data_IF_314072026569
#
_entry.id   IF_314072026569
#
_cell.length_a   1.000
_cell.length_b   1.000
_cell.length_c   1.000
_cell.angle_alpha   90.00
_cell.angle_beta   90.00
_cell.angle_gamma   90.00
#
_symmetry.space_group_name_H-M   'P 1'
#
loop_
_entity.id
_entity.type
_entity.pdbx_description
1 polymer ?
#
# COMPACT_ATOMS: atom_id res chain seq x y z
N UNK A 1 -29.08 -15.15 -27.14
CA UNK A 1 -28.91 -15.37 -25.72
C UNK A 1 -28.83 -14.14 -25.06
N UNK A 2 -29.62 -13.41 -24.33
CA UNK A 2 -29.98 -11.98 -24.14
C UNK A 2 -29.52 -12.44 -22.59
N UNK A 3 -28.17 -12.06 -21.68
CA UNK A 3 -27.54 -12.48 -20.58
C UNK A 3 -28.20 -11.13 -19.54
N UNK A 4 -29.08 -10.99 -19.04
CA UNK A 4 -29.73 -9.76 -18.11
C UNK A 4 -28.45 -9.62 -16.97
N UNK A 5 -27.86 -8.37 -16.73
CA UNK A 5 -26.78 -8.25 -15.46
C UNK A 5 -27.42 -7.26 -14.43
N UNK A 6 -28.37 -7.83 -13.52
CA UNK A 6 -28.73 -7.76 -12.31
C UNK A 6 -27.95 -7.08 -11.65
N UNK A 7 -27.72 -5.21 -11.55
CA UNK A 7 -26.62 -4.27 -10.92
C UNK A 7 -27.76 -4.12 -9.63
N UNK A 8 -27.19 -4.95 -8.63
CA UNK A 8 -27.47 -4.87 -7.27
C UNK A 8 -26.72 -3.41 -6.49
N UNK A 9 -27.49 -2.27 -6.69
CA UNK A 9 -27.07 -1.11 -5.78
C UNK A 9 -26.85 -1.59 -4.51
N UNK A 10 -25.63 -1.98 -3.54
CA UNK A 10 -25.70 -1.71 -2.23
C UNK A 10 -25.25 -0.43 -2.24
N UNK A 11 -26.78 0.00 -1.50
CA UNK A 11 -26.79 1.09 -0.96
C UNK A 11 -25.75 1.06 0.33
N UNK A 12 -24.82 1.77 0.24
CA UNK A 12 -23.76 2.00 1.73
C UNK A 12 -24.49 2.26 2.79
N UNK A 13 -24.73 1.65 3.92
CA UNK A 13 -24.90 1.64 5.50
C UNK A 13 -23.78 2.31 5.89
N UNK A 14 -24.05 2.96 6.30
CA UNK A 14 -22.55 3.86 7.33
C UNK A 14 -23.12 3.75 8.55
N UNK A 15 -23.08 2.67 9.10
CA UNK A 15 -22.71 2.46 10.33
C UNK A 15 -21.50 2.63 10.87
N UNK A 16 -21.24 4.23 11.46
CA UNK A 16 -20.45 4.77 12.04
C UNK A 16 -19.89 3.70 13.09
N UNK A 17 -18.39 3.10 12.56
CA UNK A 17 -17.19 2.49 12.73
C UNK A 17 -17.18 2.68 13.95
N UNK A 18 -16.46 2.00 15.04
CA UNK A 18 -15.86 2.74 16.24
C UNK A 18 -14.61 2.99 15.92
N UNK A 19 -13.84 3.96 16.92
CA UNK A 19 -12.61 4.41 16.76
C UNK A 19 -11.41 3.36 16.57
N UNK A 20 -10.75 3.19 14.92
CA UNK A 20 -9.71 2.07 15.47
C UNK A 20 -8.71 2.74 17.03
N UNK A 21 -8.37 1.24 17.48
CA UNK A 21 -7.41 1.32 18.33
C UNK A 21 -6.03 1.62 17.96
N UNK A 22 -4.91 2.08 18.76
CA UNK A 22 -3.52 1.99 18.28
C UNK A 22 -3.44 0.42 18.12
N UNK A 23 -3.31 -0.38 18.50
CA UNK A 23 -3.23 -1.94 17.83
C UNK A 23 -3.77 -2.42 16.50
N UNK A 24 -4.83 -2.15 16.47
CA UNK A 24 -5.39 -2.15 14.91
C UNK A 24 -4.86 -0.93 14.02
N UNK A 25 -4.96 -0.04 14.35
CA UNK A 25 -4.39 1.36 13.66
C UNK A 25 -2.62 0.52 12.82
N UNK A 26 -2.07 0.28 13.72
CA UNK A 26 -1.00 -0.04 13.73
C UNK A 26 -0.41 -1.90 12.94
N UNK A 27 -1.90 -2.35 12.73
CA UNK A 27 -1.53 -3.94 12.68
C UNK A 27 -1.39 -4.96 13.23
N UNK A 28 -0.92 -4.06 14.83
CA UNK A 28 -0.25 -5.15 15.55
C UNK A 28 -1.39 -6.31 16.06
N UNK A 29 -1.37 -7.41 15.17
CA UNK A 29 -2.06 -8.57 15.62
C UNK A 29 -1.35 -9.79 15.50
N UNK A 30 -1.68 -10.75 16.22
CA UNK A 30 -0.84 -12.04 16.79
C UNK A 30 0.05 -12.22 15.29
N UNK A 31 1.53 -12.47 15.62
CA UNK A 31 2.80 -12.81 14.64
C UNK A 31 3.21 -11.88 14.12
N UNK A 32 2.42 -10.48 14.19
CA UNK A 32 3.19 -8.95 14.20
C UNK A 32 4.87 -9.08 14.24
N UNK A 33 5.27 -9.24 15.38
CA UNK A 33 6.43 -9.03 15.64
C UNK A 33 7.58 -10.38 14.40
N UNK A 34 6.64 -11.65 14.81
CA UNK A 34 7.57 -12.32 14.31
C UNK A 34 7.38 -12.50 12.50
N UNK A 35 6.50 -11.69 11.95
CA UNK A 35 6.84 -11.04 10.12
C UNK A 35 7.37 -10.09 10.35
N UNK A 36 7.51 -8.84 10.95
CA UNK A 36 8.61 -7.43 11.44
C UNK A 36 10.32 -8.31 11.47
N UNK A 37 9.85 -9.05 12.00
CA UNK A 37 11.71 -10.42 11.95
C UNK A 37 11.94 -10.88 10.75
N UNK A 38 10.86 -11.44 10.17
CA UNK A 38 10.92 -12.16 8.53
C UNK A 38 11.47 -11.13 7.95
N UNK A 39 10.46 -9.62 7.83
CA UNK A 39 11.03 -8.33 7.01
C UNK A 39 12.36 -8.21 6.96
N UNK A 40 12.85 -7.77 8.25
CA UNK A 40 14.52 -7.71 8.49
C UNK A 40 15.43 -8.39 7.92
N UNK A 41 15.00 -10.08 8.12
CA UNK A 41 16.18 -11.34 8.77
C UNK A 41 16.19 -11.61 7.47
N UNK A 42 15.21 -11.75 6.65
CA UNK A 42 14.61 -13.00 5.56
C UNK A 42 14.41 -13.85 6.01
N UNK A 43 14.43 -15.02 4.92
CA UNK A 43 14.60 -16.45 4.97
C UNK A 43 15.40 -17.18 3.87
N UNK A 44 15.36 -18.29 3.44
CA UNK A 44 16.04 -19.74 2.61
C UNK A 44 15.56 -18.96 1.51
N UNK A 45 14.23 -18.73 1.14
CA UNK A 45 13.92 -18.11 -0.43
C UNK A 45 13.19 -16.69 -0.34
N UNK A 46 13.40 -15.74 0.29
CA UNK A 46 12.88 -14.61 0.36
C UNK A 46 14.19 -13.47 1.20
N UNK A 47 15.13 -12.89 0.54
CA UNK A 47 16.02 -12.13 1.15
C UNK A 47 15.67 -10.46 2.07
N UNK A 48 15.92 -10.60 3.60
CA UNK A 48 15.40 -9.50 4.10
C UNK A 48 15.95 -8.22 3.26
N UNK A 49 14.83 -7.23 4.07
CA UNK A 49 14.30 -5.93 3.08
C UNK A 49 16.12 -5.12 3.48
N UNK A 50 16.38 -4.72 2.46
CA UNK A 50 17.45 -4.00 2.28
C UNK A 50 17.59 -2.52 2.45
N UNK A 51 17.67 -1.77 3.50
CA UNK A 51 17.63 -0.37 4.11
C UNK A 51 19.18 0.42 3.63
N UNK A 52 19.29 1.70 3.51
CA UNK A 52 20.72 2.13 3.38
C UNK A 52 20.10 3.49 3.52
N UNK A 53 21.61 4.71 3.34
CA UNK A 53 21.18 6.05 3.94
C UNK A 53 20.66 6.70 2.86
N UNK A 54 20.58 6.20 1.86
CA UNK A 54 20.06 6.32 0.53
C UNK A 54 18.22 6.00 0.86
N UNK A 55 18.00 5.37 1.73
CA UNK A 55 16.41 5.16 2.25
C UNK A 55 16.06 6.61 2.89
N UNK A 56 16.87 7.73 3.57
CA UNK A 56 16.20 8.49 3.77
C UNK A 56 15.53 9.67 3.42
N UNK A 57 16.12 9.55 2.00
CA UNK A 57 14.95 10.26 0.46
C UNK A 57 13.99 10.30 1.05
N UNK A 58 12.73 8.83 1.34
CA UNK A 58 11.84 8.74 1.15
C UNK A 58 11.18 8.71 2.77
N UNK A 59 12.03 8.98 3.63
CA UNK A 59 11.08 9.67 5.11
C UNK A 59 10.93 11.25 4.80
N UNK A 60 9.51 11.17 5.30
CA UNK A 60 8.81 12.30 4.90
C UNK A 60 7.99 12.53 6.32
N UNK A 61 9.27 12.96 7.70
CA UNK A 61 8.48 13.13 8.80
C UNK A 61 7.61 14.26 9.51
N UNK A 62 7.78 15.48 8.87
CA UNK A 62 6.39 16.43 9.01
C UNK A 62 5.38 16.04 8.37
N UNK A 63 5.27 15.94 7.12
CA UNK A 63 3.64 15.25 6.19
C UNK A 63 3.16 13.95 6.87
N UNK A 64 4.30 12.96 7.21
CA UNK A 64 3.75 12.06 8.38
C UNK A 64 3.20 12.16 9.33
N UNK A 65 3.99 12.99 10.46
CA UNK A 65 3.04 13.55 11.35
C UNK A 65 1.73 14.62 11.75
N UNK A 66 1.70 15.07 10.36
CA UNK A 66 0.57 16.20 10.07
C UNK A 66 -0.28 15.12 9.56
N UNK A 67 -0.60 14.07 8.93
CA UNK A 67 -1.48 12.82 8.66
C UNK A 67 -1.75 12.61 9.43
N UNK A 68 -1.05 12.23 10.47
CA UNK A 68 -1.58 10.98 11.67
C UNK A 68 -2.40 12.14 12.39
N UNK A 69 -2.24 13.11 12.60
CA UNK A 69 -2.81 14.13 13.13
C UNK A 69 -4.74 14.53 12.31
N UNK A 70 -4.59 14.30 11.43
CA UNK A 70 -5.64 14.13 10.69
C UNK A 70 -6.13 15.16 9.95
N UNK A 71 -4.70 15.63 9.11
CA UNK A 71 -4.83 16.85 8.38
C UNK A 71 -4.84 16.32 7.06
N UNK A 72 -6.48 16.26 6.49
CA UNK A 72 -6.64 16.47 5.42
C UNK A 72 -6.26 16.69 3.99
N UNK A 73 -6.69 15.82 3.18
CA UNK A 73 -6.55 16.39 1.41
C UNK A 73 -6.58 17.50 1.49
N UNK A 74 -6.10 18.51 0.79
CA UNK A 74 -6.47 20.01 0.17
C UNK A 74 -7.48 19.88 -1.25
N UNK A 75 -8.45 19.72 -1.02
CA UNK A 75 -9.89 19.93 -1.83
C UNK A 75 -9.72 17.98 -2.50
N UNK A 76 -9.76 18.24 -3.96
CA UNK A 76 -9.53 17.19 -4.47
C UNK A 76 -7.82 16.60 -4.57
N UNK A 77 -6.68 17.36 -4.08
CA UNK A 77 -5.15 16.81 -4.28
C UNK A 77 -4.69 15.82 -2.63
N UNK A 78 -4.30 15.29 -3.10
CA UNK A 78 -3.72 14.31 -2.21
C UNK A 78 -2.09 14.14 -2.53
N UNK A 79 -1.08 14.32 -1.37
CA UNK A 79 0.68 13.81 -1.57
C UNK A 79 0.27 12.47 -2.04
N UNK A 80 1.66 12.75 -3.14
CA UNK A 80 2.21 11.29 -3.21
C UNK A 80 3.46 11.58 -3.30
N UNK A 81 4.42 10.13 -2.53
CA UNK A 81 5.60 10.12 -1.75
C UNK A 81 6.35 9.42 -2.49
N UNK A 82 5.63 8.33 -3.41
CA UNK A 82 6.44 7.33 -3.83
C UNK A 82 5.29 6.72 -5.30
N UNK A 83 6.23 6.96 -6.84
CA UNK A 83 5.50 6.53 -7.81
C UNK A 83 6.27 5.37 -7.74
N UNK A 84 5.27 4.30 -9.09
CA UNK A 84 6.23 3.41 -9.37
C UNK A 84 7.51 2.98 -10.10
N UNK A 85 8.46 2.09 -9.36
CA UNK A 85 9.66 2.33 -10.00
C UNK A 85 9.73 1.47 -11.68
N UNK A 86 9.69 2.06 -12.45
CA UNK A 86 9.59 1.66 -13.94
C UNK A 86 11.44 0.81 -13.96
N UNK A 87 12.24 0.59 -13.31
CA UNK A 87 13.37 0.18 -13.60
C UNK A 87 13.54 -1.07 -12.45
N UNK A 88 12.98 -2.79 -12.84
CA UNK A 88 12.92 -3.48 -11.77
C UNK A 88 14.26 -3.78 -11.33
N UNK A 89 14.02 -4.09 -9.76
CA UNK A 89 15.12 -4.64 -8.66
C UNK A 89 15.16 -5.79 -8.78
N UNK A 90 16.57 -6.00 -8.86
CA UNK A 90 16.19 -7.83 -8.95
C UNK A 90 15.83 -8.38 -8.21
N UNK A 91 15.42 -9.67 -7.94
CA UNK A 91 14.61 -10.65 -7.02
C UNK A 91 15.70 -11.07 -6.08
N UNK A 92 16.92 -11.22 -6.71
CA UNK A 92 18.24 -11.38 -5.24
C UNK A 92 18.51 -10.20 -4.29
N UNK A 93 18.03 -8.83 -4.72
CA UNK A 93 17.71 -7.84 -3.81
C UNK A 93 16.76 -7.84 -2.50
N UNK A 94 15.72 -9.12 -2.72
CA UNK A 94 14.73 -8.57 -2.46
C UNK A 94 13.81 -7.14 -2.61
N UNK A 95 13.13 -7.07 -1.13
CA UNK A 95 12.56 -5.56 -0.86
C UNK A 95 13.89 -4.98 -0.69
N UNK A 96 14.15 -3.89 -1.25
CA UNK A 96 14.99 -2.29 -1.04
C UNK A 96 14.16 -1.77 -1.40
N UNK A 97 14.51 -0.79 -0.37
CA UNK A 97 13.83 0.73 0.25
C UNK A 97 14.77 1.79 -0.11
N UNK A 98 15.88 1.37 -0.52
CA UNK A 98 16.94 2.47 -1.60
C UNK A 98 16.70 2.86 -2.13
N UNK A 99 17.30 4.35 -2.28
CA UNK A 99 17.03 4.85 -3.69
C UNK A 99 18.70 4.79 -4.67
N UNK A 100 18.51 4.17 -5.58
CA UNK A 100 19.76 3.95 -6.45
C UNK A 100 19.10 3.41 -7.77
N UNK A 101 18.45 2.31 -8.29
CA UNK A 101 17.98 2.47 -8.98
C UNK A 101 16.76 2.97 -9.80
N UNK A 102 16.45 4.11 -9.79
CA UNK A 102 14.89 4.95 -9.35
C UNK A 102 14.76 5.51 -11.09
N UNK A 103 13.47 5.10 -11.22
CA UNK A 103 12.92 6.15 -12.21
C UNK A 103 11.41 5.99 -12.64
N UNK A 104 11.04 7.24 -12.38
CA UNK A 104 9.28 7.04 -11.90
C UNK A 104 8.59 6.83 -13.56
N UNK A 105 7.06 7.13 -13.92
CA UNK A 105 7.06 7.59 -14.47
C UNK A 105 6.73 8.59 -15.61
N UNK A 106 7.64 9.72 -15.06
CA UNK A 106 7.94 11.02 -15.23
C UNK A 106 9.32 10.91 -15.87
N UNK A 107 10.20 9.67 -15.58
CA UNK A 107 11.70 10.40 -16.00
C UNK A 107 12.52 10.54 -14.73
N UNK A 108 11.40 10.83 -13.44
CA UNK A 108 12.72 11.41 -12.46
C UNK A 108 12.75 10.37 -11.43
N UNK A 109 12.97 10.82 -9.85
CA UNK A 109 13.17 9.42 -8.92
C UNK A 109 12.13 9.88 -7.89
N UNK A 110 10.87 10.17 -8.01
CA UNK A 110 9.61 10.44 -6.87
C UNK A 110 9.43 8.65 -6.35
N UNK A 111 10.19 7.78 -6.30
CA UNK A 111 10.37 6.29 -5.75
C UNK A 111 11.65 5.82 -4.95
N UNK A 112 11.79 4.43 -5.03
CA UNK A 112 12.63 3.91 -4.31
C UNK A 112 12.89 2.23 -4.76
N UNK A 113 13.79 1.50 -5.08
CA UNK A 113 14.44 0.57 -5.62
C UNK A 113 13.37 -0.47 -5.81
N UNK A 114 12.78 -1.23 -5.00
CA UNK A 114 11.46 -2.27 -5.14
C UNK A 114 9.99 -1.69 -4.57
N UNK A 115 9.78 -0.12 -5.26
CA UNK A 115 8.35 0.11 -5.28
C UNK A 115 8.07 -0.19 -6.85
N UNK A 116 6.24 -0.71 -6.19
CA UNK A 116 5.74 -1.83 -7.26
C UNK A 116 4.39 -0.83 -7.20
N UNK A 117 4.65 0.29 -6.68
CA UNK A 117 2.57 0.78 -6.52
C UNK A 117 2.79 2.30 -6.36
N UNK A 118 1.92 3.15 -5.95
CA UNK A 118 1.87 4.30 -5.92
C UNK A 118 1.49 4.72 -4.40
N UNK A 119 1.81 5.32 -3.71
CA UNK A 119 2.02 5.28 -2.29
C UNK A 119 0.70 7.10 -2.31
N UNK A 120 -0.09 7.27 -2.01
CA UNK A 120 -0.94 8.12 -1.80
C UNK A 120 -0.61 8.84 0.02
N UNK A 121 -0.91 10.21 0.60
CA UNK A 121 -0.73 9.94 1.83
C UNK A 121 -2.27 10.61 2.15
N UNK A 122 -2.41 9.27 3.00
CA UNK A 122 -4.46 9.66 3.09
C UNK A 122 -4.18 9.53 5.32
N UNK A 123 -5.06 10.63 6.17
CA UNK A 123 -5.23 9.99 7.12
C UNK A 123 -5.93 8.69 7.17
N UNK A 124 -5.69 8.07 8.62
CA UNK A 124 -6.01 6.90 9.10
C UNK A 124 -7.47 7.09 9.04
N UNK A 125 -8.03 6.04 8.97
CA UNK A 125 -9.95 6.15 8.51
C UNK A 125 -10.04 6.61 7.11
N UNK A 126 -9.07 7.03 6.33
CA UNK A 126 -10.09 7.80 5.07
C UNK A 126 -10.51 6.74 4.37
N UNK A 127 -11.78 6.75 3.81
CA UNK A 127 -12.57 5.64 3.23
C UNK A 127 -11.48 5.17 1.74
N UNK A 128 -11.38 4.11 1.42
CA UNK A 128 -10.41 4.07 -0.01
C UNK A 128 -12.17 3.02 -0.43
N UNK A 129 -11.79 3.54 -1.84
CA UNK A 129 -12.83 3.29 -2.70
C UNK A 129 -11.90 2.42 -4.09
N UNK A 130 -12.35 1.26 -4.00
CA UNK A 130 -12.15 0.39 -5.32
C UNK A 130 -11.78 1.42 -6.88
N UNK A 131 -10.79 1.95 -7.62
CA UNK A 131 -10.62 2.57 -8.33
C UNK A 131 -11.83 2.02 -9.72
N UNK A 132 -12.15 0.62 -9.73
CA UNK A 132 -13.18 0.63 -10.96
C UNK A 132 -13.80 -0.33 -10.58
N UNK A 133 -14.84 -0.94 -11.23
CA UNK A 133 -15.51 -2.02 -10.92
C UNK A 133 -14.84 -3.49 -11.24
N UNK A 134 -15.26 -4.50 -10.18
CA UNK A 134 -14.34 -5.55 -10.31
C UNK A 134 -14.96 -6.40 -9.10
N UNK A 135 -14.31 -8.09 -9.09
CA UNK A 135 -14.59 -8.56 -7.70
C UNK A 135 -13.89 -8.59 -7.19
N UNK A 136 -13.71 -8.85 -5.80
CA UNK A 136 -12.98 -8.99 -4.44
C UNK A 136 -12.22 -10.17 -4.78
N UNK A 137 -11.24 -10.35 -5.04
CA UNK A 137 -10.29 -12.00 -5.32
C UNK A 137 -10.06 -12.36 -3.71
N UNK A 138 -9.27 -11.68 -3.21
CA UNK A 138 -8.34 -11.44 -1.79
C UNK A 138 -8.00 -10.58 -0.74
N UNK A 139 -8.27 -11.07 0.38
CA UNK A 139 -8.09 -10.04 1.71
C UNK A 139 -7.16 -10.65 2.34
N UNK A 140 -6.07 -10.51 2.66
CA UNK A 140 -4.55 -11.13 3.06
C UNK A 140 -3.78 -10.12 4.13
N UNK A 141 -3.51 -10.76 5.07
CA UNK A 141 -2.60 -9.38 6.31
C UNK A 141 -1.39 -10.02 6.30
N UNK A 142 -0.43 -9.30 5.48
CA UNK A 142 0.75 -9.78 5.43
C UNK A 142 1.34 -8.36 6.25
N UNK A 143 1.59 -8.58 7.21
CA UNK A 143 2.72 -7.41 8.28
C UNK A 143 3.96 -7.22 7.69
N UNK A 144 4.72 -8.14 7.12
CA UNK A 144 5.92 -8.16 6.78
C UNK A 144 6.26 -7.12 4.84
N UNK A 145 4.86 -7.29 4.62
CA UNK A 145 4.68 -6.74 3.40
C UNK A 145 3.07 -5.59 2.87
N UNK A 146 3.15 -4.82 4.18
CA UNK A 146 2.66 -3.87 4.01
C UNK A 146 0.93 -3.86 4.07
N UNK A 147 1.11 -5.07 5.33
CA UNK A 147 0.11 -4.97 6.00
C UNK A 147 -1.18 -5.79 5.62
N UNK A 148 -2.40 -5.25 5.94
CA UNK A 148 -3.91 -5.74 5.18
C UNK A 148 -4.16 -5.00 3.83
N UNK A 149 -4.27 -5.80 2.91
CA UNK A 149 -4.60 -5.60 1.51
C UNK A 149 -5.82 -6.27 0.75
N UNK A 150 -6.17 -5.30 0.11
CA UNK A 150 -7.39 -6.23 -0.76
C UNK A 150 -7.20 -5.84 -2.40
N UNK A 151 -7.42 -7.54 -2.78
CA UNK A 151 -6.89 -7.73 -4.11
C UNK A 151 -8.60 -7.75 -4.99
N UNK A 152 -8.79 -7.23 -6.01
CA UNK A 152 -9.63 -6.73 -7.00
C UNK A 152 -9.43 -6.94 -8.39
N UNK A 153 -10.19 -7.73 -9.21
CA UNK A 153 -9.87 -8.40 -10.50
C UNK A 153 -10.92 -7.78 -11.15
N UNK A 154 -11.07 -7.10 -12.24
CA UNK A 154 -11.08 -6.17 -13.19
C UNK A 154 -11.43 -7.11 -14.67
N UNK A 155 -11.09 -8.22 -14.95
CA UNK A 155 -11.38 -8.70 -15.40
C UNK A 155 -10.03 -8.17 -16.79
N UNK A 156 -10.14 -9.74 -17.82
CA UNK A 156 -9.10 -9.20 -18.96
C UNK A 156 -7.05 -9.25 -18.39
N UNK A 157 -7.38 -9.93 -16.99
CA UNK A 157 -6.09 -9.88 -16.42
C UNK A 157 -5.46 -8.59 -15.53
N UNK A 158 -6.53 -7.94 -15.56
CA UNK A 158 -6.35 -6.59 -14.64
C UNK A 158 -6.63 -6.56 -13.35
N UNK A 159 -5.70 -6.55 -12.29
CA UNK A 159 -5.69 -6.55 -11.13
C UNK A 159 -5.64 -5.49 -10.34
N UNK A 160 -6.32 -4.58 -9.40
CA UNK A 160 -5.99 -3.79 -8.71
C UNK A 160 -5.48 -4.51 -7.06
N UNK A 161 -4.45 -3.73 -6.44
CA UNK A 161 -4.30 -4.10 -5.04
C UNK A 161 -4.56 -2.90 -4.08
N UNK A 162 -5.03 -2.44 -2.82
CA UNK A 162 -5.44 -1.61 -1.81
C UNK A 162 -4.56 -2.05 -0.62
N UNK A 163 -3.06 -1.66 -0.49
CA UNK A 163 -2.29 -2.00 0.19
C UNK A 163 -1.92 -1.17 1.87
N UNK A 164 -1.88 -1.50 3.15
CA UNK A 164 -1.94 -0.58 4.14
C UNK A 164 -3.22 -0.32 4.43
N UNK A 165 -4.12 -0.92 4.53
CA UNK A 165 -5.53 -0.72 5.08
C UNK A 165 -5.40 -0.88 6.73
#
# INVERSE_FOLDING_TARGET
>A
MTTSFTTTTMTPTTTASSPLTLRETFGFRDGALRQAWFALRGDPSVPGSKVGPSSLKIFTPRLAVATWRGQRALGRTVPVVNLVNRTPTPVAQGWSVRVTQVRDFRGRDLTYDSHNGTDFVIPPGTVVVPSAPGRVLSLRSEYNRGGLKLYVDHGGGLLTSYNHL
#
